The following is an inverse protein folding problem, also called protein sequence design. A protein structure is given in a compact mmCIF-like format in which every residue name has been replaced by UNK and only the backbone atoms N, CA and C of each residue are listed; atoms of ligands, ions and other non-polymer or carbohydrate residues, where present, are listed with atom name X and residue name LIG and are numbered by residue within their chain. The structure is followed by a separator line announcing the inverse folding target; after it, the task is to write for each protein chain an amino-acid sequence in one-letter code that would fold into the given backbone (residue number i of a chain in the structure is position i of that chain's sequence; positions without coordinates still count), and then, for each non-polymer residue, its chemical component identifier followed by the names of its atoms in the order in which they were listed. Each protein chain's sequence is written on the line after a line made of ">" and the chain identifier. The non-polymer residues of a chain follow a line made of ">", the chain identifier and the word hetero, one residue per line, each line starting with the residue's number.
data_IF_201762480831
#
_entry.id   IF_201762480831
#
_cell.length_a   1.000
_cell.length_b   1.000
_cell.length_c   1.000
_cell.angle_alpha   90.00
_cell.angle_beta   90.00
_cell.angle_gamma   90.00
#
_symmetry.space_group_name_H-M   'P 1'
#
loop_
_entity.id
_entity.type
_entity.pdbx_description
1 polymer ?
#
# COMPACT_ATOMS: atom_id res chain seq x y z
N UNK A 1 4.78 13.21 4.43
CA UNK A 1 3.91 11.93 4.28
C UNK A 1 4.35 10.59 4.03
N UNK A 2 4.36 9.56 4.70
CA UNK A 2 4.78 8.23 3.76
C UNK A 2 3.50 6.94 3.91
N UNK A 3 3.38 6.90 2.44
CA UNK A 3 1.87 6.09 1.67
C UNK A 3 2.56 4.37 1.52
N UNK A 4 2.26 3.30 2.70
CA UNK A 4 2.68 2.25 2.32
C UNK A 4 2.09 1.17 1.14
N UNK A 5 2.27 -0.35 0.63
CA UNK A 5 2.63 -0.51 -0.54
C UNK A 5 1.57 -1.59 -0.02
N UNK A 6 0.69 -2.30 -1.27
CA UNK A 6 -0.23 -3.30 -1.08
C UNK A 6 -0.22 -4.21 0.16
N UNK A 7 -1.10 -4.60 0.78
CA UNK A 7 -0.73 -5.38 2.33
C UNK A 7 0.69 -5.03 2.84
N UNK A 8 0.56 -3.99 2.95
CA UNK A 8 2.11 -3.24 3.88
C UNK A 8 1.79 -2.82 4.76
N UNK A 9 2.98 -2.59 6.13
CA UNK A 9 2.94 -1.44 7.13
C UNK A 9 3.98 -0.70 7.10
N UNK A 10 3.28 0.56 7.28
CA UNK A 10 4.71 1.32 7.09
C UNK A 10 5.93 1.07 8.01
N UNK A 11 5.91 0.24 9.26
CA UNK A 11 6.99 -0.07 9.84
C UNK A 11 7.94 -1.20 8.82
N UNK A 12 7.35 -2.09 8.22
CA UNK A 12 8.17 -2.71 7.16
C UNK A 12 8.81 -2.04 6.06
N UNK A 13 7.95 -0.94 5.38
CA UNK A 13 8.08 -0.29 4.42
C UNK A 13 9.53 0.52 5.08
N UNK A 14 8.86 1.69 5.78
CA UNK A 14 9.90 2.80 5.60
C UNK A 14 10.43 2.38 6.95
N UNK A 15 10.42 1.79 7.63
CA UNK A 15 11.30 1.75 9.43
C UNK A 15 12.66 1.97 9.21
N UNK A 16 13.50 1.34 8.39
CA UNK A 16 15.22 1.85 8.10
C UNK A 16 15.24 3.19 7.40
N UNK A 17 14.07 3.93 6.68
CA UNK A 17 15.05 5.55 6.14
C UNK A 17 13.66 6.19 7.35
N UNK A 18 12.97 6.17 8.30
CA UNK A 18 12.62 7.57 8.82
C UNK A 18 13.06 7.90 10.13
N UNK A 19 14.42 7.53 10.52
CA UNK A 19 16.01 8.00 11.33
C UNK A 19 16.38 8.78 10.38
N UNK A 20 16.32 8.67 9.55
CA UNK A 20 17.39 9.65 8.42
C UNK A 20 16.47 10.82 7.61
N UNK A 21 14.69 10.22 7.59
CA UNK A 21 14.22 11.81 7.31
C UNK A 21 13.72 12.39 8.07
N UNK A 22 13.52 12.11 9.41
CA UNK A 22 13.53 12.89 11.02
C UNK A 22 14.36 13.72 11.48
N UNK A 23 16.04 13.81 10.24
CA UNK A 23 16.85 14.68 11.17
C UNK A 23 16.30 15.86 10.10
N UNK A 24 15.38 15.79 9.12
CA UNK A 24 14.93 16.88 8.15
C UNK A 24 13.52 17.38 8.40
N UNK A 25 12.93 16.39 8.42
CA UNK A 25 11.20 16.73 8.66
C UNK A 25 10.84 16.13 9.54
N UNK A 26 9.61 16.78 10.04
CA UNK A 26 8.52 15.91 10.60
C UNK A 26 7.12 14.81 9.93
N UNK A 27 8.07 13.50 9.93
CA UNK A 27 7.57 12.23 8.98
C UNK A 27 6.10 12.17 9.54
N UNK A 28 5.14 12.09 8.97
CA UNK A 28 4.17 11.04 9.10
C UNK A 28 4.12 9.92 8.14
N UNK A 29 3.81 8.44 8.87
CA UNK A 29 3.20 7.11 7.99
C UNK A 29 1.69 7.27 8.65
N UNK A 30 1.22 6.37 7.19
CA UNK A 30 -0.21 6.00 7.35
C UNK A 30 0.03 4.96 7.41
N UNK A 31 -1.04 4.01 8.60
CA UNK A 31 -1.91 2.98 8.34
C UNK A 31 -2.55 2.42 8.01
N UNK A 32 -3.05 2.07 7.23
CA UNK A 32 -4.61 1.74 6.68
C UNK A 32 -5.30 0.79 7.49
N UNK A 33 -6.51 0.74 7.25
CA UNK A 33 -7.40 0.37 8.32
C UNK A 33 -7.14 -1.51 7.69
N UNK A 34 -7.49 -2.65 8.99
CA UNK A 34 -7.77 -3.94 8.74
C UNK A 34 -5.93 -4.67 8.49
N UNK A 35 -4.94 -3.30 8.53
CA UNK A 35 -3.48 -3.66 8.34
C UNK A 35 -2.89 -3.58 9.82
N UNK A 36 -2.92 -3.43 10.69
CA UNK A 36 -2.39 -3.17 11.50
C UNK A 36 -3.62 -3.29 13.14
N UNK A 37 -2.60 -3.29 14.71
CA UNK A 37 -3.50 -3.45 15.56
C UNK A 37 -4.47 -2.42 16.42
N UNK A 38 -4.65 -0.63 15.60
CA UNK A 38 -5.14 -0.07 16.41
C UNK A 38 -6.72 -0.39 16.21
N UNK A 39 -7.69 -0.64 15.22
CA UNK A 39 -9.04 -1.23 14.80
C UNK A 39 -9.10 -2.49 14.17
N UNK A 40 -10.16 -2.97 14.34
CA UNK A 40 -10.65 -4.25 14.17
C UNK A 40 -11.09 -4.53 12.75
N UNK A 41 -11.08 -3.18 12.09
CA UNK A 41 -12.11 -2.96 10.75
C UNK A 41 -11.01 -3.48 9.88
N UNK A 42 -11.78 -3.70 8.73
CA UNK A 42 -11.43 -4.62 7.29
C UNK A 42 -10.90 -2.82 6.55
N UNK A 43 -10.48 -2.93 5.78
CA UNK A 43 -9.92 -1.88 4.78
C UNK A 43 -11.16 -1.68 3.85
N UNK A 44 -11.31 -0.33 3.98
CA UNK A 44 -12.73 0.11 3.44
C UNK A 44 -12.80 -0.20 1.43
N UNK A 45 -12.29 1.42 0.80
CA UNK A 45 -12.25 1.18 -0.33
C UNK A 45 -10.81 2.42 -0.27
N UNK A 46 -10.13 2.41 -1.29
CA UNK A 46 -9.16 3.46 -1.90
C UNK A 46 -9.53 5.11 -1.32
N UNK A 47 -10.99 5.53 -1.74
CA UNK A 47 -11.65 6.81 -2.30
C UNK A 47 -12.04 7.15 -0.16
N UNK A 48 -12.28 6.13 0.39
CA UNK A 48 -12.54 6.12 2.14
C UNK A 48 -11.68 6.27 2.84
N UNK A 49 -9.90 5.58 2.66
CA UNK A 49 -8.79 5.99 3.44
C UNK A 49 -8.13 7.58 2.93
N UNK A 50 -8.34 7.22 1.27
CA UNK A 50 -7.81 9.10 1.41
C UNK A 50 -8.65 9.43 1.87
N UNK A 51 -10.27 9.98 2.13
CA UNK A 51 -10.98 11.30 3.04
C UNK A 51 -10.22 11.06 4.05
N UNK A 52 -10.14 9.77 5.08
CA UNK A 52 -8.97 9.68 6.91
C UNK A 52 -7.58 10.21 6.41
N UNK A 53 -7.03 10.19 5.32
CA UNK A 53 -5.77 10.92 5.42
C UNK A 53 -5.62 12.55 4.92
N UNK A 54 -6.85 12.99 3.99
CA UNK A 54 -7.22 14.36 3.90
C UNK A 54 -7.64 14.91 5.09
N UNK A 55 -8.70 14.19 6.12
CA UNK A 55 -9.04 14.62 6.99
C UNK A 55 -8.34 14.57 8.48
N UNK A 56 -7.11 14.18 8.33
CA UNK A 56 -6.07 14.30 9.74
C UNK A 56 -4.95 15.36 8.93
N UNK A 57 -4.59 15.74 7.68
CA UNK A 57 -4.17 16.83 7.41
C UNK A 57 -4.81 18.32 7.35
N UNK A 58 -6.18 18.00 6.79
CA UNK A 58 -6.69 19.12 7.34
C UNK A 58 -6.40 19.29 8.94
N UNK A 59 -6.94 18.78 9.70
CA UNK A 59 -6.81 18.63 10.99
C UNK A 59 -5.84 19.08 12.12
N UNK A 60 -4.68 18.66 11.76
CA UNK A 60 -3.34 18.65 12.55
C UNK A 60 -2.35 18.97 11.90
N UNK A 61 -2.47 19.16 10.25
CA UNK A 61 -1.22 19.85 9.31
C UNK A 61 -2.04 21.02 8.47
N UNK A 62 -2.77 21.74 9.08
CA UNK A 62 -3.23 22.85 8.26
C UNK A 62 -3.65 22.51 6.82
N UNK A 63 -3.81 21.52 6.42
CA UNK A 63 -4.07 21.54 4.87
C UNK A 63 -3.07 21.16 4.10
N UNK A 64 -1.34 21.27 4.64
CA UNK A 64 -0.74 21.65 3.62
C UNK A 64 0.11 20.30 4.52
N UNK A 65 1.10 19.86 3.27
CA UNK A 65 2.43 18.99 3.64
C UNK A 65 2.99 19.33 2.67
N UNK A 66 4.89 19.43 3.05
CA UNK A 66 5.68 19.21 1.74
C UNK A 66 5.45 18.56 0.99
N UNK A 67 5.97 17.37 1.24
CA UNK A 67 5.71 16.01 0.37
C UNK A 67 4.86 14.78 1.08
N UNK A 68 4.56 13.97 -0.03
CA UNK A 68 3.87 12.71 -0.05
C UNK A 68 4.95 11.54 -0.86
N UNK A 69 5.30 10.67 -0.39
CA UNK A 69 5.98 9.46 -1.19
C UNK A 69 5.05 8.13 -0.62
N UNK A 70 4.63 7.66 -1.94
CA UNK A 70 3.52 6.42 -1.98
C UNK A 70 4.68 5.39 -2.26
N UNK A 71 4.60 4.24 -1.75
CA UNK A 71 5.16 2.82 -2.45
C UNK A 71 4.13 2.20 -3.19
N UNK A 72 4.05 1.51 -4.12
CA UNK A 72 3.20 0.70 -5.19
C UNK A 72 1.79 1.41 -5.22
N UNK A 73 1.20 0.64 -4.06
CA UNK A 73 -0.65 1.32 -4.10
C UNK A 73 -0.18 2.34 -3.44
N UNK A 74 1.01 2.55 -2.08
CA UNK A 74 1.04 4.45 -1.82
C UNK A 74 0.92 5.26 -2.70
N UNK A 75 1.19 5.02 -3.85
CA UNK A 75 1.69 6.25 -4.86
C UNK A 75 0.09 6.11 -5.56
N UNK A 76 -0.93 5.35 -5.92
CA UNK A 76 -2.40 5.43 -5.92
C UNK A 76 -2.85 6.20 -5.02
N UNK A 77 -2.46 6.08 -4.28
CA UNK A 77 -2.84 7.45 -2.88
C UNK A 77 -2.50 8.92 -2.97
N UNK A 78 -1.39 8.74 -3.53
CA UNK A 78 -0.36 10.02 -3.66
C UNK A 78 -1.59 10.96 -5.27
N UNK A 79 -1.53 10.09 -5.78
CA UNK A 79 -2.08 10.74 -6.86
C UNK A 79 -3.41 10.66 -6.90
N UNK A 80 -4.36 10.55 -6.19
CA UNK A 80 -5.86 10.33 -5.51
C UNK A 80 -5.60 12.07 -4.71
N UNK A 81 -4.74 12.30 -3.84
CA UNK A 81 -4.60 13.20 -3.02
C UNK A 81 -4.76 14.73 -3.75
N UNK A 82 -3.51 14.43 -5.03
CA UNK A 82 -3.13 15.70 -5.82
C UNK A 82 -4.33 16.09 -6.70
N UNK A 83 -5.19 14.86 -6.80
CA UNK A 83 -6.23 15.20 -8.13
C UNK A 83 -7.52 15.40 -7.19
N UNK A 84 -7.67 15.32 -6.29
CA UNK A 84 -9.23 16.07 -5.32
C UNK A 84 -8.53 17.01 -4.80
N UNK A 85 -7.18 17.57 -4.63
CA UNK A 85 -7.44 18.54 -4.70
C UNK A 85 -7.37 19.78 -2.99
N UNK A 86 -8.22 18.60 -2.12
CA UNK A 86 -8.63 18.98 -1.08
C UNK A 86 -7.28 19.67 0.19
N UNK A 87 -5.77 18.84 -0.30
CA UNK A 87 -4.87 19.25 0.60
C UNK A 87 -4.06 19.69 -0.30
N UNK A 88 -3.06 20.45 0.15
CA UNK A 88 -2.11 21.26 -0.71
C UNK A 88 -0.66 19.93 -0.24
N UNK A 89 0.14 19.47 -1.59
CA UNK A 89 1.56 19.06 -1.14
C UNK A 89 2.70 19.76 -2.35
N UNK A 90 3.73 20.65 -1.77
CA UNK A 90 4.40 20.80 -2.62
C UNK A 90 5.09 20.08 -3.62
N UNK A 91 5.39 18.54 -3.23
CA UNK A 91 5.98 17.00 -3.73
C UNK A 91 4.91 16.26 -3.62
N UNK A 92 4.70 15.62 -4.60
CA UNK A 92 3.95 14.32 -4.80
C UNK A 92 5.06 12.99 -5.56
N UNK A 93 5.42 11.99 -4.91
CA UNK A 93 6.82 11.35 -5.23
C UNK A 93 5.97 9.90 -5.17
N UNK A 94 5.76 9.47 -6.37
CA UNK A 94 5.60 7.93 -6.58
C UNK A 94 6.92 6.96 -7.22
N UNK A 95 6.60 5.82 -6.02
CA UNK A 95 7.62 4.81 -5.71
C UNK A 95 7.34 3.72 -6.14
N UNK A 96 7.82 2.86 -7.52
CA UNK A 96 7.18 1.66 -8.24
C UNK A 96 5.81 1.42 -8.37
N UNK A 97 5.07 2.87 -8.51
CA UNK A 97 3.31 2.93 -8.73
C UNK A 97 3.14 2.94 -10.30
N UNK A 98 2.33 2.14 -10.43
CA UNK A 98 2.18 2.70 -12.33
C UNK A 98 0.95 3.07 -12.37
N UNK A 99 -0.19 3.56 -11.78
CA UNK A 99 -1.64 3.76 -11.59
C UNK A 99 -2.76 3.46 -12.60
N UNK A 100 -2.13 2.22 -12.99
CA UNK A 100 -2.74 1.60 -13.77
C UNK A 100 -4.21 1.15 -13.27
N UNK A 101 -5.12 0.96 -14.26
CA UNK A 101 -6.98 0.67 -14.07
C UNK A 101 -7.25 -0.35 -14.81
N UNK A 102 -7.96 -0.92 -14.10
CA UNK A 102 -8.83 -2.46 -14.58
C UNK A 102 -9.96 -2.10 -14.79
N UNK A 103 -10.58 -2.59 -15.92
CA UNK A 103 -12.96 -2.67 -15.93
C UNK A 103 -13.00 -3.52 -14.52
N UNK A 104 -14.06 -3.19 -13.90
CA UNK A 104 -14.45 -3.86 -13.27
C UNK A 104 -14.62 -5.77 -12.94
N UNK A 105 -14.77 -6.02 -14.02
CA UNK A 105 -14.67 -7.56 -14.34
C UNK A 105 -13.37 -8.07 -14.48
N UNK A 106 -12.54 -7.26 -15.01
CA UNK A 106 -10.92 -7.86 -14.75
C UNK A 106 -10.57 -7.86 -13.20
N UNK A 107 -10.79 -6.76 -12.76
CA UNK A 107 -10.45 -6.03 -11.19
C UNK A 107 -11.32 -7.38 -10.37
N UNK A 108 -12.48 -7.85 -10.80
CA UNK A 108 -12.90 -9.10 -9.60
C UNK A 108 -12.34 -10.39 -10.22
N UNK A 109 -12.17 -10.39 -11.56
CA UNK A 109 -11.28 -12.25 -11.85
C UNK A 109 -10.03 -11.88 -11.44
N UNK A 110 -8.74 -11.30 -11.29
CA UNK A 110 -7.63 -10.70 -10.65
C UNK A 110 -7.98 -10.63 -8.97
N UNK A 111 -8.79 -10.32 -8.39
CA UNK A 111 -9.04 -10.44 -6.98
C UNK A 111 -9.56 -11.42 -6.24
N UNK A 112 -10.29 -12.43 -7.26
CA UNK A 112 -10.76 -13.67 -7.18
C UNK A 112 -10.61 -14.66 -7.05
N UNK A 113 -9.57 -15.00 -7.88
CA UNK A 113 -8.84 -15.85 -8.73
C UNK A 113 -6.87 -15.88 -8.22
N UNK A 114 -6.70 -14.57 -8.15
CA UNK A 114 -5.19 -14.25 -8.25
C UNK A 114 -4.69 -14.28 -6.65
N UNK A 115 -5.96 -13.09 -5.94
CA UNK A 115 -5.30 -13.38 -4.52
C UNK A 115 -5.52 -14.39 -3.69
N UNK A 116 -6.00 -14.98 -3.96
CA UNK A 116 -6.28 -16.50 -3.14
C UNK A 116 -4.89 -17.31 -3.25
N UNK A 117 -3.78 -17.07 -4.33
CA UNK A 117 -2.87 -17.63 -4.27
C UNK A 117 -1.63 -17.00 -4.16
N UNK A 118 -1.97 -15.63 -4.12
CA UNK A 118 -1.08 -15.00 -3.48
C UNK A 118 -1.19 -14.42 -1.59
N UNK A 119 -2.24 -14.50 -1.19
CA UNK A 119 -2.52 -14.92 0.12
C UNK A 119 -1.94 -15.50 1.24
N UNK A 120 -1.63 -16.50 1.29
CA UNK A 120 -0.84 -17.30 1.93
C UNK A 120 0.77 -16.82 2.08
N UNK A 121 1.19 -16.39 0.89
CA UNK A 121 2.68 -15.63 0.94
C UNK A 121 2.40 -14.47 1.81
N UNK A 122 1.44 -13.55 1.58
CA UNK A 122 1.48 -12.53 2.03
C UNK A 122 1.27 -12.70 3.54
N UNK A 123 0.46 -13.60 4.07
CA UNK A 123 0.06 -13.52 5.87
C UNK A 123 1.30 -14.38 6.34
N UNK A 124 1.09 -15.91 5.41
CA UNK A 124 2.23 -16.69 6.42
C UNK A 124 3.47 -17.06 5.66
N UNK A 125 4.09 -16.14 4.78
CA UNK A 125 5.39 -16.29 4.05
C UNK A 125 5.74 -17.39 3.06
N UNK A 126 4.32 -17.76 2.57
CA UNK A 126 5.55 -19.02 2.44
C UNK A 126 4.03 -19.54 1.36
N UNK A 127 3.83 -19.97 0.00
CA UNK A 127 3.21 -20.18 -0.80
C UNK A 127 2.03 -21.84 -0.07
N UNK A 128 0.84 -22.34 -0.37
CA UNK A 128 0.14 -23.11 -0.34
C UNK A 128 0.33 -24.09 -1.05
N UNK A 129 0.64 -23.83 -2.74
CA UNK A 129 0.87 -24.55 -3.82
C UNK A 129 2.00 -24.82 -3.98
N UNK A 130 2.36 -26.29 -3.52
CA UNK A 130 4.18 -26.66 -3.78
C UNK A 130 4.83 -26.32 -4.80
N UNK A 131 4.52 -26.59 -5.92
CA UNK A 131 4.68 -25.68 -7.16
C UNK A 131 5.21 -24.06 -7.20
N UNK A 132 4.81 -23.32 -7.06
CA UNK A 132 4.96 -22.12 -6.33
C UNK A 132 5.73 -21.67 -5.42
N UNK A 133 5.68 -22.86 -4.49
CA UNK A 133 6.86 -22.56 -3.28
C UNK A 133 8.21 -22.70 -3.77
N UNK A 134 8.47 -24.22 -4.87
CA UNK A 134 9.29 -24.16 -5.12
C UNK A 134 10.10 -23.20 -6.05
N UNK A 135 9.37 -22.64 -6.69
CA UNK A 135 9.55 -21.50 -7.23
C UNK A 135 9.92 -20.43 -6.57
N UNK A 136 9.26 -19.74 -5.39
CA UNK A 136 10.23 -19.09 -4.38
C UNK A 136 11.51 -19.71 -4.24
N UNK A 137 11.30 -20.61 -4.18
CA UNK A 137 12.99 -21.26 -3.17
C UNK A 137 14.28 -20.79 -4.19
N UNK A 138 13.57 -21.39 -5.50
CA UNK A 138 14.88 -21.32 -6.80
C UNK A 138 14.98 -19.89 -6.71
N UNK A 139 13.77 -18.82 -6.84
CA UNK A 139 14.29 -17.79 -7.10
C UNK A 139 14.75 -17.35 -6.11
N UNK A 140 14.87 -17.58 -4.68
CA UNK A 140 15.34 -17.19 -3.72
C UNK A 140 16.88 -17.60 -3.04
N UNK A 141 17.25 -18.52 -3.45
CA UNK A 141 18.63 -19.30 -4.44
C UNK A 141 19.21 -18.24 -5.36
N UNK A 142 18.76 -17.72 -6.64
CA UNK A 142 19.43 -16.87 -7.26
C UNK A 142 19.42 -15.21 -6.87
N UNK A 143 18.26 -15.28 -6.21
CA UNK A 143 18.23 -13.35 -5.78
C UNK A 143 17.50 -12.94 -4.27
N UNK A 144 18.51 -13.81 -3.42
CA UNK A 144 18.55 -13.90 -2.23
C UNK A 144 17.82 -12.75 -1.34
N UNK A 145 18.45 -11.72 -1.56
CA UNK A 145 18.78 -10.24 -0.66
C UNK A 145 17.12 -9.54 -1.61
N UNK A 146 17.08 -9.47 -2.66
CA UNK A 146 15.79 -9.10 -3.60
C UNK A 146 14.36 -10.25 -2.50
N UNK A 147 14.02 -11.07 -2.76
CA UNK A 147 13.58 -11.99 -2.59
C UNK A 147 13.33 -11.88 -1.00
N UNK A 148 14.53 -11.98 0.05
CA UNK A 148 14.13 -11.43 1.32
C UNK A 148 13.72 -10.34 2.18
N UNK A 149 13.93 -8.96 1.09
CA UNK A 149 13.57 -7.72 1.29
C UNK A 149 11.66 -7.68 0.61
N UNK A 150 11.39 -8.18 -0.04
CA UNK A 150 10.60 -8.21 -0.78
C UNK A 150 9.64 -9.09 0.40
N UNK A 151 9.87 -9.89 0.74
CA UNK A 151 8.76 -10.39 2.22
C UNK A 151 8.82 -10.19 3.47
N UNK A 152 10.41 -9.31 3.56
CA UNK A 152 10.30 -8.65 4.70
C UNK A 152 8.85 -7.40 4.64
N UNK A 153 8.64 -6.82 3.56
CA UNK A 153 7.53 -5.65 3.50
C UNK A 153 6.21 -6.23 4.10
N UNK A 154 6.14 -7.62 4.05
CA UNK A 154 4.55 -8.24 4.67
C UNK A 154 4.38 -8.02 6.11
N UNK A 155 6.27 -8.40 6.85
CA UNK A 155 6.06 -8.86 8.30
C UNK A 155 5.24 -8.08 9.06
N UNK A 156 5.51 -6.68 9.05
CA UNK A 156 4.53 -6.27 10.44
C UNK A 156 2.94 -5.78 10.28
N UNK A 157 2.49 -6.25 9.30
CA UNK A 157 1.07 -6.54 8.98
C UNK A 157 0.45 -8.03 9.05
N UNK A 158 1.29 -8.93 8.59
CA UNK A 158 0.75 -10.20 8.73
C UNK A 158 0.42 -10.65 10.45
N UNK A 159 -0.06 -10.35 11.42
CA UNK A 159 -0.54 -10.77 12.23
C UNK A 159 -2.08 -10.29 12.06
N UNK A 160 -2.40 -8.75 11.43
CA UNK A 160 -3.62 -8.51 10.84
C UNK A 160 -3.83 -8.89 9.89
N UNK A 161 -3.56 -8.61 8.83
CA UNK A 161 -3.75 -8.95 7.49
C UNK A 161 -5.01 -10.28 7.52
N UNK A 162 -6.42 -9.48 6.61
CA UNK A 162 -7.24 -10.70 6.57
C UNK A 162 -7.45 -10.78 5.09
N UNK A 163 -8.30 -11.89 4.55
CA UNK A 163 -8.37 -11.92 3.11
C UNK A 163 -9.25 -10.75 2.55
N UNK A 164 -10.62 -10.46 3.48
CA UNK A 164 -11.40 -9.21 2.96
C UNK A 164 -10.36 -8.43 2.65
N UNK A 165 -9.54 -7.60 3.69
CA UNK A 165 -9.01 -6.48 3.71
C UNK A 165 -8.25 -6.34 2.25
N UNK A 166 -7.24 -7.46 2.26
CA UNK A 166 -6.51 -7.70 0.95
C UNK A 166 -7.12 -7.68 -0.76
N UNK A 167 -8.51 -8.32 -0.01
CA UNK A 167 -9.33 -8.13 -1.58
C UNK A 167 -10.12 -6.87 -1.80
N UNK A 168 -10.57 -6.24 -0.39
CA UNK A 168 -10.99 -4.39 -0.65
C UNK A 168 -10.20 -3.44 -1.35
N UNK A 169 -8.82 -3.90 -0.73
CA UNK A 169 -7.80 -3.01 -0.78
C UNK A 169 -7.31 -3.09 -2.73
N UNK A 170 -6.70 -4.66 -2.96
CA UNK A 170 -7.09 -4.96 -4.22
C UNK A 170 -7.78 -4.47 -5.70
N UNK A 171 -8.96 -4.81 -5.14
CA UNK A 171 -10.07 -4.25 -5.87
C UNK A 171 -10.19 -3.49 -5.67
N UNK A 172 -10.38 -2.38 -4.79
CA UNK A 172 -10.70 -0.49 -5.18
C UNK A 172 -9.21 0.10 -5.59
N UNK A 173 -8.10 -0.52 -5.23
CA UNK A 173 -6.84 -0.14 -6.41
C UNK A 173 -7.25 0.27 -7.67
N UNK A 174 -7.61 -0.85 -8.16
CA UNK A 174 -7.96 -1.66 -9.69
C UNK A 174 -9.06 -0.44 -10.01
N UNK A 175 -10.11 -0.52 -9.84
CA UNK A 175 -11.06 0.42 -10.01
C UNK A 175 -11.21 1.91 -10.03
N UNK A 176 -10.89 2.33 -8.95
CA UNK A 176 -10.86 3.52 -8.36
C UNK A 176 -9.96 4.80 -9.63
N UNK A 177 -10.75 5.08 -10.28
CA UNK A 177 -10.54 6.28 -11.05
C UNK A 177 -10.02 7.45 -10.74
N UNK A 178 -8.46 7.65 -11.25
CA UNK A 178 -7.71 8.48 -11.09
C UNK A 178 -8.01 9.76 -12.38
N UNK A 179 -8.14 11.18 -11.93
CA UNK A 179 -8.55 12.07 -12.82
C UNK A 179 -6.98 12.22 -13.95
N UNK A 180 -7.83 12.12 -14.51
CA UNK A 180 -6.53 12.92 -16.20
C UNK A 180 -6.54 13.93 -15.80
N UNK A 181 -4.85 14.34 -16.57
CA UNK A 181 -4.59 16.17 -16.03
C UNK A 181 -4.48 15.96 -14.29
N UNK A 182 -3.73 15.95 -13.71
CA UNK A 182 -2.39 16.47 -12.28
C UNK A 182 -1.73 17.60 -12.47
N UNK A 183 -2.39 19.02 -12.40
CA UNK A 183 -1.45 19.78 -13.10
C UNK A 183 -1.09 20.58 -11.67
#
# INVERSE_FOLDING_TARGET
>A
LLLPGTCCHWKSNFGQVIPLLQRDFRVLCVNYDGFDETESNEFPTMLAETEKIEAYILKNCGGHIRAAYGCSLGGSFVGLLAARQNIHMDYGILGSSDLDQASPLAARLQTDFLLPLIYPLIRDGQFKSRFLQKRLEKCSAEKGDYVRAFMAMFGAARPYVTMQSCKNQFYSDLITPLPEGID
#
